data_IF_896467251904
#
_entry.id   IF_896467251904
#
_cell.length_a   1.000
_cell.length_b   1.000
_cell.length_c   1.000
_cell.angle_alpha   90.00
_cell.angle_beta   90.00
_cell.angle_gamma   90.00
#
_symmetry.space_group_name_H-M   'P 1'
#
loop_
_entity.id
_entity.type
_entity.pdbx_description
1 polymer ?
#
# COMPACT_ATOMS: atom_id res chain seq x y z
N UNK A 1 16.18 -12.98 28.23
CA UNK A 1 15.51 -12.51 27.83
C UNK A 1 14.93 -13.47 26.31
N UNK A 2 14.18 -13.09 26.56
CA UNK A 2 13.24 -13.19 25.26
C UNK A 2 12.55 -14.12 24.58
N UNK A 3 12.60 -14.50 24.92
CA UNK A 3 11.75 -15.57 24.17
C UNK A 3 10.39 -14.79 23.38
N UNK A 4 9.77 -14.45 24.40
CA UNK A 4 8.42 -13.97 24.37
C UNK A 4 8.26 -12.58 23.66
N UNK A 5 8.39 -12.10 21.97
CA UNK A 5 8.12 -11.01 21.89
C UNK A 5 6.37 -10.46 22.00
N UNK A 6 6.30 -9.43 22.46
CA UNK A 6 4.91 -9.15 22.73
C UNK A 6 4.35 -9.01 21.15
N UNK A 7 3.23 -9.28 20.85
CA UNK A 7 2.14 -9.18 19.57
C UNK A 7 2.56 -8.04 18.96
N UNK A 8 3.46 -8.15 17.71
CA UNK A 8 3.47 -6.72 17.23
C UNK A 8 2.37 -6.24 16.45
N UNK A 9 2.49 -4.62 17.11
CA UNK A 9 0.75 -4.09 16.59
C UNK A 9 1.38 -3.50 15.36
N UNK A 10 0.87 -3.83 14.14
CA UNK A 10 1.64 -3.54 12.61
C UNK A 10 0.97 -2.29 12.38
N UNK A 11 0.12 -1.63 12.67
CA UNK A 11 -0.15 0.14 12.98
C UNK A 11 1.02 0.78 13.24
N UNK A 12 2.27 0.49 13.94
CA UNK A 12 2.83 0.83 14.11
C UNK A 12 3.98 1.03 13.14
N UNK A 13 3.91 0.75 11.84
CA UNK A 13 4.85 0.44 10.85
C UNK A 13 4.02 1.93 10.22
N UNK A 14 2.94 2.42 10.24
CA UNK A 14 2.41 3.25 9.46
C UNK A 14 2.70 4.85 10.20
N UNK A 15 3.61 5.75 9.52
CA UNK A 15 4.30 6.86 10.07
C UNK A 15 3.46 7.74 9.42
N UNK A 16 4.06 9.15 9.87
CA UNK A 16 3.65 10.25 9.14
C UNK A 16 4.48 10.80 8.09
N UNK A 17 4.30 11.78 6.88
CA UNK A 17 5.05 12.02 5.88
C UNK A 17 6.51 12.25 6.96
N UNK A 18 6.67 13.45 7.89
CA UNK A 18 7.60 14.50 8.28
C UNK A 18 8.23 13.15 9.20
N UNK A 19 7.50 11.75 9.62
CA UNK A 19 9.20 10.54 9.98
C UNK A 19 9.01 9.85 8.83
N UNK A 20 8.65 9.70 7.81
CA UNK A 20 8.99 8.81 6.48
C UNK A 20 10.16 9.64 5.77
N UNK A 21 10.40 10.81 6.02
CA UNK A 21 10.98 11.75 5.59
C UNK A 21 12.38 11.45 6.11
N UNK A 22 12.65 10.95 7.55
CA UNK A 22 13.49 10.52 8.48
C UNK A 22 14.40 9.15 8.58
N UNK A 23 13.61 8.65 7.38
CA UNK A 23 14.04 6.89 7.34
C UNK A 23 15.50 7.04 6.76
N UNK A 24 16.60 5.78 7.54
CA UNK A 24 17.41 5.96 7.08
C UNK A 24 17.64 5.46 5.42
N UNK A 25 18.20 5.79 4.90
CA UNK A 25 19.03 4.75 3.51
C UNK A 25 19.27 3.50 3.75
N UNK A 26 19.35 2.52 2.94
CA UNK A 26 18.36 2.43 1.55
C UNK A 26 16.63 2.45 2.03
N UNK A 27 16.21 2.90 1.13
CA UNK A 27 14.74 2.18 1.27
C UNK A 27 14.28 2.21 -0.55
N UNK A 28 13.35 1.27 -0.62
CA UNK A 28 13.26 0.55 -1.83
C UNK A 28 11.56 0.91 -1.17
N UNK A 29 10.93 1.60 -2.24
CA UNK A 29 9.85 2.63 -2.21
C UNK A 29 8.52 1.69 -3.10
N UNK A 30 7.37 1.41 -2.68
CA UNK A 30 6.35 1.33 -3.51
C UNK A 30 4.97 2.16 -3.68
N UNK A 31 5.01 2.89 -4.35
CA UNK A 31 3.07 3.60 -4.38
C UNK A 31 2.16 2.55 -4.69
N UNK A 32 0.70 3.03 -4.46
CA UNK A 32 -0.65 2.50 -4.81
C UNK A 32 -1.27 2.88 -4.17
N UNK A 33 -2.60 2.53 -4.42
CA UNK A 33 -3.98 2.57 -4.00
C UNK A 33 -4.78 1.99 -3.13
N UNK A 34 -4.30 0.49 -3.27
CA UNK A 34 -3.93 -0.50 -1.97
C UNK A 34 -5.81 -0.60 -1.83
N UNK A 35 -6.64 -0.28 -2.79
CA UNK A 35 -8.02 0.16 -2.53
C UNK A 35 -8.93 -1.59 -1.71
N UNK A 36 -8.70 -1.91 -2.91
CA UNK A 36 -8.77 -3.76 -2.23
C UNK A 36 -7.85 -4.48 -2.74
N UNK A 37 -7.18 -5.04 -1.41
CA UNK A 37 -5.11 -5.72 -1.34
C UNK A 37 -6.09 -7.05 -1.93
N UNK A 38 -4.50 -7.30 -2.80
CA UNK A 38 -5.00 -9.23 -3.51
C UNK A 38 -4.03 -9.28 -3.19
N UNK A 39 -3.89 -10.79 -3.55
CA UNK A 39 -2.76 -11.55 -2.92
C UNK A 39 -1.27 -11.21 -4.35
N UNK A 40 -2.35 -11.24 -5.32
CA UNK A 40 -0.99 -10.77 -6.55
C UNK A 40 -0.21 -9.26 -6.00
N UNK A 41 -1.12 -8.09 -5.02
CA UNK A 41 -0.39 -7.54 -4.49
C UNK A 41 1.04 -7.50 -3.46
N UNK A 42 0.51 -8.29 -3.10
CA UNK A 42 1.33 -9.19 -2.04
C UNK A 42 2.88 -9.78 -2.47
N UNK A 43 2.80 -10.80 -3.46
CA UNK A 43 3.39 -11.06 -4.72
C UNK A 43 4.13 -10.25 -5.24
N UNK A 44 3.77 -9.29 -5.37
CA UNK A 44 4.52 -7.76 -5.92
C UNK A 44 5.32 -7.48 -5.15
N UNK A 45 5.02 -7.35 -3.41
CA UNK A 45 5.66 -6.45 -2.71
C UNK A 45 6.73 -7.29 -2.57
N UNK A 46 6.61 -8.79 -2.02
CA UNK A 46 7.64 -9.68 -1.86
C UNK A 46 8.89 -9.46 -3.16
N UNK A 47 8.82 -9.24 -4.20
CA UNK A 47 9.60 -9.26 -5.35
C UNK A 47 10.34 -7.90 -5.48
N UNK A 48 9.67 -7.17 -4.84
CA UNK A 48 10.75 -5.73 -4.44
C UNK A 48 11.42 -5.85 -3.20
N UNK A 49 11.43 -6.76 -2.45
CA UNK A 49 11.84 -6.99 -0.79
C UNK A 49 13.29 -7.44 -0.89
N UNK A 50 14.16 -6.28 -1.31
CA UNK A 50 15.73 -6.84 -1.22
C UNK A 50 16.33 -5.29 -0.28
N UNK A 51 15.68 -4.34 0.17
CA UNK A 51 15.99 -3.32 1.13
C UNK A 51 14.49 -2.81 2.29
N UNK A 52 14.91 -2.08 3.07
CA UNK A 52 13.49 -1.88 3.70
C UNK A 52 12.66 -1.29 2.76
N UNK A 53 11.23 -1.90 2.84
CA UNK A 53 10.02 -1.45 1.80
C UNK A 53 9.73 -0.07 2.56
N UNK A 54 9.20 0.60 2.10
CA UNK A 54 8.21 1.98 2.53
C UNK A 54 7.00 1.57 1.17
N UNK A 55 6.05 1.69 1.66
CA UNK A 55 4.86 2.10 0.81
C UNK A 55 4.08 2.99 0.94
N UNK A 56 3.64 3.97 0.10
CA UNK A 56 2.81 5.12 0.04
C UNK A 56 1.57 4.96 -0.42
N UNK A 57 0.66 4.99 0.34
CA UNK A 57 -0.88 4.41 0.35
C UNK A 57 -1.04 6.13 -0.65
N UNK A 58 -1.78 6.53 -2.03
CA UNK A 58 -2.21 7.62 -2.70
C UNK A 58 -3.52 7.35 -2.75
N UNK A 59 -4.34 8.92 -2.36
CA UNK A 59 -5.56 8.75 -2.87
C UNK A 59 -6.05 8.78 -3.61
N UNK A 60 -7.20 8.41 -4.00
CA UNK A 60 -8.11 7.88 -4.90
C UNK A 60 -9.50 8.23 -4.85
N UNK A 61 -9.93 8.66 -5.56
CA UNK A 61 -11.31 9.34 -5.21
C UNK A 61 -12.35 8.00 -5.56
N UNK A 62 -13.21 8.16 -4.36
CA UNK A 62 -14.57 6.84 -4.86
C UNK A 62 -13.77 5.58 -4.23
N UNK A 63 -12.74 5.43 -3.33
CA UNK A 63 -12.76 4.24 -2.73
C UNK A 63 -13.66 3.72 -2.07
N UNK A 64 -13.18 2.27 -2.14
CA UNK A 64 -14.01 1.45 -1.01
C UNK A 64 -13.81 2.02 0.61
N UNK A 65 -12.49 1.41 0.49
CA UNK A 65 -11.79 1.96 2.05
C UNK A 65 -11.32 3.08 2.28
N UNK A 66 -11.65 3.21 2.95
CA UNK A 66 -10.91 4.67 3.74
C UNK A 66 -9.38 4.70 3.57
N UNK A 67 -8.31 5.69 4.08
CA UNK A 67 -6.87 5.54 3.89
C UNK A 67 -6.21 4.76 4.99
N UNK A 68 -6.68 5.20 5.91
CA UNK A 68 -6.48 4.23 7.59
C UNK A 68 -6.57 2.82 7.18
N UNK A 69 -7.85 2.24 6.49
CA UNK A 69 -8.10 1.36 6.63
C UNK A 69 -7.34 0.24 5.78
N UNK A 70 -6.79 1.20 4.23
CA UNK A 70 -6.06 0.62 3.23
C UNK A 70 -4.34 0.68 4.12
N UNK A 71 -3.85 1.53 4.85
CA UNK A 71 -2.76 1.51 5.40
C UNK A 71 -2.49 0.10 6.22
N UNK A 72 -3.58 0.27 7.05
CA UNK A 72 -3.40 -0.93 8.15
C UNK A 72 -3.52 -2.59 7.01
N UNK A 73 -4.06 -2.34 6.27
CA UNK A 73 -4.04 -3.67 5.16
C UNK A 73 -3.05 -3.84 4.49
N UNK A 74 -2.04 -2.90 4.25
CA UNK A 74 -0.85 -2.99 3.66
C UNK A 74 0.35 -3.15 4.67
N UNK A 75 0.22 -2.55 5.98
CA UNK A 75 1.04 -2.94 6.90
C UNK A 75 0.77 -3.84 7.90
N UNK A 76 -0.05 -4.99 7.46
CA UNK A 76 -0.34 -6.10 8.17
C UNK A 76 0.77 -7.23 7.49
N UNK A 77 0.88 -6.55 6.19
CA UNK A 77 2.21 -7.76 5.58
C UNK A 77 3.20 -7.83 5.52
N UNK A 78 3.73 -9.02 6.25
CA UNK A 78 5.13 -9.17 6.51
C UNK A 78 6.41 -8.21 5.67
N UNK A 79 6.38 -8.63 4.16
CA UNK A 79 7.32 -8.15 3.81
C UNK A 79 7.33 -6.37 3.63
N UNK A 80 6.38 -5.54 4.53
CA UNK A 80 5.87 -4.24 4.28
C UNK A 80 6.89 -4.08 5.72
N UNK A 81 7.33 -3.04 5.30
CA UNK A 81 8.26 -2.58 7.01
C UNK A 81 7.75 -0.75 7.53
N UNK A 82 7.71 0.02 6.44
CA UNK A 82 6.67 1.25 6.93
C UNK A 82 5.52 1.72 5.66
N UNK A 83 4.94 2.05 6.23
CA UNK A 83 3.41 2.57 5.40
C UNK A 83 3.31 3.80 5.88
N UNK A 84 2.84 4.67 4.56
CA UNK A 84 2.54 6.49 4.60
C UNK A 84 1.40 6.29 3.67
N UNK A 85 0.82 7.34 4.85
CA UNK A 85 -0.44 8.03 3.78
C UNK A 85 -0.20 9.03 3.02
N UNK A 86 0.20 9.34 2.29
CA UNK A 86 0.25 10.75 1.65
C UNK A 86 -0.40 11.38 0.17
N UNK A 87 -0.32 12.34 -0.15
CA UNK A 87 -1.02 13.05 -1.13
C UNK A 87 0.43 13.28 -2.58
N UNK A 88 0.16 13.59 -3.02
CA UNK A 88 0.96 12.80 -4.64
C UNK A 88 2.06 14.59 -4.17
N UNK A 89 1.66 15.18 -3.23
CA UNK A 89 2.67 16.63 -3.03
C UNK A 89 3.38 16.40 -1.87
N UNK A 90 3.08 15.31 -1.13
CA UNK A 90 3.68 14.64 -0.15
C UNK A 90 4.78 13.48 -0.59
N UNK A 91 4.05 12.35 -1.51
CA UNK A 91 4.86 11.39 -2.33
C UNK A 91 5.77 12.33 -3.16
N UNK A 92 6.18 13.21 -3.83
CA UNK A 92 7.03 13.80 -4.25
C UNK A 92 8.52 14.16 -3.06
N UNK A 93 8.03 14.83 -1.87
CA UNK A 93 8.73 15.29 -0.83
C UNK A 93 9.80 13.87 -0.49
N UNK A 94 8.79 13.02 -0.20
CA UNK A 94 9.13 11.77 -0.15
C UNK A 94 10.47 11.26 -1.35
N UNK A 95 9.91 11.07 -1.90
CA UNK A 95 11.32 10.51 -3.29
C UNK A 95 11.70 11.35 -3.64
N UNK A 96 11.93 12.73 -3.28
CA UNK A 96 12.82 13.87 -3.45
C UNK A 96 14.12 13.67 -2.48
N UNK A 97 13.47 13.87 -0.89
CA UNK A 97 14.47 13.14 0.44
C UNK A 97 15.10 12.00 0.59
N UNK A 98 14.12 11.51 0.23
CA UNK A 98 14.98 9.52 0.51
C UNK A 98 15.82 8.90 -0.36
N UNK A 99 15.45 9.80 -2.10
CA UNK A 99 16.00 8.89 -3.14
C UNK A 99 16.01 7.22 -2.92
N UNK A 100 14.87 6.52 -2.77
CA UNK A 100 14.73 5.56 -3.30
C UNK A 100 15.74 4.58 -4.18
N UNK A 101 16.18 3.73 -3.65
CA UNK A 101 17.42 2.41 -4.59
C UNK A 101 16.35 2.16 -5.80
N UNK A 102 14.87 1.41 -5.04
CA UNK A 102 13.85 1.55 -6.11
C UNK A 102 12.87 1.58 -6.08
N UNK A 103 12.10 2.17 -7.06
CA UNK A 103 10.66 2.64 -7.17
C UNK A 103 9.79 2.06 -8.05
N UNK A 104 8.73 1.38 -7.45
CA UNK A 104 7.54 0.53 -7.73
C UNK A 104 6.14 1.77 -7.92
N UNK A 105 5.64 1.48 -9.26
CA UNK A 105 4.22 2.10 -9.20
C UNK A 105 3.27 0.99 -9.43
N UNK A 106 2.15 1.31 -8.64
CA UNK A 106 1.19 0.02 -8.44
C UNK A 106 -0.05 0.81 -8.64
N UNK A 107 0.03 2.31 -8.40
CA UNK A 107 -1.29 3.05 -9.08
C UNK A 107 -2.37 2.95 -10.40
N UNK A 108 -1.23 3.12 -11.56
CA UNK A 108 -2.10 2.24 -12.45
C UNK A 108 -2.76 1.01 -12.97
N UNK A 109 -1.94 0.32 -12.07
CA UNK A 109 -2.92 -1.19 -12.29
C UNK A 109 -4.24 -1.57 -11.39
N UNK A 110 -3.86 -0.77 -10.11
CA UNK A 110 -4.72 -0.52 -8.73
C UNK A 110 -6.10 0.39 -9.49
N UNK A 111 -6.21 1.52 -10.10
CA UNK A 111 -6.99 2.37 -10.67
C UNK A 111 -7.57 1.42 -11.95
N UNK A 112 -6.82 0.52 -12.84
CA UNK A 112 -7.72 -0.35 -13.97
C UNK A 112 -8.54 -1.03 -12.98
N UNK A 113 -8.13 -2.32 -11.77
CA UNK A 113 -9.22 -2.98 -11.41
C UNK A 113 -9.76 -2.35 -10.76
N UNK A 114 -9.93 -1.03 -9.87
CA UNK A 114 -10.72 -0.54 -9.16
C UNK A 114 -12.00 -0.02 -9.99
N UNK A 115 -11.66 0.52 -11.70
CA UNK A 115 -12.91 1.00 -12.55
C UNK A 115 -13.60 -0.18 -12.86
N UNK A 116 -12.82 -1.70 -12.86
CA UNK A 116 -13.43 -2.81 -13.41
C UNK A 116 -14.22 -3.89 -12.70
N UNK A 117 -13.60 -3.28 -11.10
CA UNK A 117 -14.74 -4.15 -10.20
C UNK A 117 -16.16 -3.73 -10.28
N UNK A 118 -16.71 -2.79 -10.17
CA UNK A 118 -18.08 -3.03 -10.06
C UNK A 118 -18.85 -3.31 -11.13
N UNK A 119 -18.44 -2.67 -12.33
CA UNK A 119 -18.83 -3.76 -13.78
C UNK A 119 -19.03 -5.24 -13.61
N UNK A 120 -18.18 -5.87 -12.95
CA UNK A 120 -17.79 -7.16 -13.49
C UNK A 120 -18.65 -7.30 -11.89
N UNK A 121 -19.16 -7.16 -11.00
CA UNK A 121 -20.01 -7.15 -9.93
C UNK A 121 -21.74 -7.10 -10.36
N UNK A 122 -21.79 -6.17 -11.33
CA UNK A 122 -23.23 -5.80 -11.35
C UNK A 122 -23.25 -7.10 -12.52
N UNK A 123 -22.16 -6.92 -13.45
CA UNK A 123 -22.31 -8.18 -14.68
C UNK A 123 -23.34 -9.56 -13.67
N UNK A 124 -22.23 -9.87 -12.52
CA UNK A 124 -22.53 -11.22 -12.33
C UNK A 124 -23.81 -11.22 -11.48
N UNK A 125 -23.83 -10.18 -10.65
CA UNK A 125 -25.59 -9.71 -9.78
C UNK A 125 -27.04 -10.04 -11.02
N UNK A 126 -26.31 -9.74 -12.12
CA UNK A 126 -27.58 -9.73 -13.06
C UNK A 126 -27.81 -11.01 -13.75
N UNK A 127 -26.57 -11.96 -13.96
CA UNK A 127 -27.31 -13.15 -14.59
C UNK A 127 -27.55 -13.87 -13.96
N UNK A 128 -27.33 -13.93 -12.19
CA UNK A 128 -27.91 -14.50 -10.96
C UNK A 128 -29.62 -13.91 -11.02
N UNK A 129 -29.40 -12.86 -11.43
CA UNK A 129 -31.42 -12.51 -11.13
C UNK A 129 -32.10 -13.08 -12.35
N UNK A 130 -31.01 -13.18 -13.22
CA UNK A 130 -32.28 -13.44 -14.59
C UNK A 130 -32.60 -15.21 -14.85
N UNK A 131 -31.58 -15.84 -14.06
CA UNK A 131 -32.23 -17.48 -13.71
C UNK A 131 -32.82 -17.72 -12.50
#
# INVERSE_FOLDING_TARGET
MGGIRPRMDTRSKILSVAAALELPPPVALVTGYFDVLRVGDARELARVRHHPLLVVVLPLGGEILDPRARAELVAALRVVDYVVIANYGGLDRIVESLKPVEYTRMEGEHAVRRDRWPRQLIEHVDRRQIN
#
